data_IF_858675700835
#
_entry.id   IF_858675700835
#
_cell.length_a   1.000
_cell.length_b   1.000
_cell.length_c   1.000
_cell.angle_alpha   90.00
_cell.angle_beta   90.00
_cell.angle_gamma   90.00
#
_symmetry.space_group_name_H-M   'P 1'
#
loop_
_entity.id
_entity.type
_entity.pdbx_description
1 polymer ?
#
# COMPACT_ATOMS: atom_id res chain seq x y z
N UNK A 1 -82.78 19.53 -7.39
CA UNK A 1 -82.21 19.89 -8.53
C UNK A 1 -80.42 19.53 -8.84
N UNK A 2 -80.11 18.79 -9.90
CA UNK A 2 -78.72 18.80 -10.23
C UNK A 2 -77.19 18.81 -9.49
N UNK A 3 -76.50 18.18 -9.46
CA UNK A 3 -75.53 17.29 -10.23
C UNK A 3 -74.64 16.97 -9.55
N UNK A 4 -74.07 15.85 -10.85
CA UNK A 4 -73.17 14.37 -9.87
C UNK A 4 -71.69 14.96 -10.01
N UNK A 5 -71.17 13.95 -8.96
CA UNK A 5 -69.79 13.24 -9.61
C UNK A 5 -69.18 12.10 -8.70
N UNK A 6 -69.75 11.33 -9.47
CA UNK A 6 -68.47 10.72 -10.15
C UNK A 6 -67.51 9.46 -9.33
N UNK A 7 -67.70 8.37 -9.08
CA UNK A 7 -67.24 7.41 -8.23
C UNK A 7 -65.90 7.06 -9.15
N UNK A 8 -64.68 7.70 -8.97
CA UNK A 8 -63.39 7.76 -9.96
C UNK A 8 -62.94 6.18 -9.11
N UNK A 9 -63.43 4.97 -10.03
CA UNK A 9 -62.77 3.73 -9.27
C UNK A 9 -61.18 3.62 -9.13
N UNK A 10 -60.51 3.28 -7.66
CA UNK A 10 -59.10 3.29 -7.76
C UNK A 10 -58.25 1.84 -8.67
N UNK A 11 -59.29 1.55 -9.69
CA UNK A 11 -58.42 0.83 -10.79
C UNK A 11 -58.00 1.55 -11.90
N UNK A 12 -58.61 2.83 -12.32
CA UNK A 12 -58.18 3.56 -13.49
C UNK A 12 -56.75 4.40 -12.80
N UNK A 13 -56.24 4.75 -11.57
CA UNK A 13 -55.37 4.97 -11.37
C UNK A 13 -53.95 4.67 -11.82
N UNK A 14 -53.85 3.25 -11.85
CA UNK A 14 -52.97 2.49 -11.13
C UNK A 14 -52.75 1.88 -13.07
N UNK A 15 -53.29 2.62 -14.07
CA UNK A 15 -53.13 2.50 -15.65
C UNK A 15 -52.80 3.88 -16.07
N UNK A 16 -52.77 4.88 -14.99
CA UNK A 16 -52.07 6.34 -15.79
C UNK A 16 -50.60 6.62 -15.06
N UNK A 17 -50.16 5.70 -14.12
CA UNK A 17 -49.03 6.21 -13.08
C UNK A 17 -47.82 5.36 -13.84
N UNK A 18 -48.10 4.19 -14.42
CA UNK A 18 -47.23 3.42 -15.50
C UNK A 18 -46.83 3.78 -16.36
N UNK A 19 -47.15 5.45 -17.06
CA UNK A 19 -46.72 5.87 -18.29
C UNK A 19 -45.49 7.41 -17.89
N UNK A 20 -45.15 7.74 -16.72
CA UNK A 20 -44.55 8.53 -16.30
C UNK A 20 -43.48 8.45 -15.68
N UNK A 21 -42.49 7.58 -16.18
CA UNK A 21 -41.29 7.29 -15.30
C UNK A 21 -40.56 5.96 -16.31
N UNK A 22 -40.54 6.26 -17.48
CA UNK A 22 -39.32 5.30 -18.49
C UNK A 22 -38.52 6.55 -19.03
N UNK A 23 -38.27 7.71 -18.66
CA UNK A 23 -37.18 8.75 -19.23
C UNK A 23 -36.81 9.03 -17.74
N UNK A 24 -35.55 8.34 -17.08
CA UNK A 24 -35.01 8.96 -15.58
C UNK A 24 -34.23 8.35 -14.77
N UNK A 25 -33.77 7.07 -14.62
CA UNK A 25 -33.54 6.27 -13.89
C UNK A 25 -32.33 5.35 -14.45
N UNK A 26 -31.69 5.17 -15.20
CA UNK A 26 -30.19 4.41 -15.74
C UNK A 26 -29.28 4.89 -16.23
N UNK A 27 -28.45 5.87 -15.13
CA UNK A 27 -27.31 6.61 -15.82
C UNK A 27 -26.30 6.87 -14.25
N UNK A 28 -27.10 6.34 -13.24
CA UNK A 28 -26.26 6.27 -11.48
C UNK A 28 -25.76 5.53 -11.61
N UNK A 29 -25.34 4.00 -12.15
CA UNK A 29 -24.54 2.52 -11.77
C UNK A 29 -23.48 2.35 -12.78
N UNK A 30 -23.14 3.06 -13.82
CA UNK A 30 -21.97 2.75 -14.59
C UNK A 30 -20.73 3.94 -14.35
N UNK A 31 -20.72 4.47 -13.57
CA UNK A 31 -19.87 5.21 -12.82
C UNK A 31 -18.46 4.56 -12.39
N UNK A 32 -18.46 3.27 -12.19
CA UNK A 32 -16.86 2.52 -12.13
C UNK A 32 -16.64 2.52 -13.22
N UNK A 33 -15.57 3.67 -14.18
CA UNK A 33 -14.69 3.42 -15.02
C UNK A 33 -13.59 2.90 -13.88
N UNK A 34 -12.57 1.32 -14.64
CA UNK A 34 -11.77 1.46 -14.28
C UNK A 34 -10.63 2.71 -14.41
N UNK A 35 -9.80 3.13 -14.04
CA UNK A 35 -9.30 4.05 -13.90
C UNK A 35 -8.24 3.46 -14.71
N UNK A 36 -8.39 2.99 -16.42
CA UNK A 36 -7.33 3.08 -17.13
C UNK A 36 -7.02 4.09 -17.71
N UNK A 37 -5.96 5.00 -16.62
CA UNK A 37 -5.25 5.86 -17.21
C UNK A 37 -4.59 5.39 -18.12
N UNK A 38 -5.04 6.12 -19.50
CA UNK A 38 -4.17 5.99 -20.22
C UNK A 38 -2.51 6.66 -20.16
N UNK A 39 -1.78 5.98 -19.50
CA UNK A 39 -0.51 5.98 -19.79
C UNK A 39 0.61 5.74 -20.68
N UNK A 40 -0.08 6.70 -21.39
CA UNK A 40 0.19 6.62 -23.40
C UNK A 40 1.55 6.52 -22.93
N UNK A 41 2.64 5.84 -23.01
CA UNK A 41 3.76 5.99 -22.61
C UNK A 41 5.08 6.36 -23.56
N UNK A 42 4.83 7.21 -24.11
CA UNK A 42 5.63 7.90 -25.58
C UNK A 42 6.24 8.76 -25.56
N UNK A 43 7.12 9.05 -24.13
CA UNK A 43 8.23 9.72 -23.97
C UNK A 43 9.36 8.92 -24.70
N UNK A 44 10.40 9.70 -25.51
CA UNK A 44 11.49 9.13 -25.71
C UNK A 44 12.40 8.90 -24.26
N UNK A 45 12.92 7.39 -24.61
CA UNK A 45 13.75 7.14 -23.87
C UNK A 45 15.47 8.05 -23.72
N UNK A 46 15.10 8.41 -22.81
CA UNK A 46 16.28 9.12 -22.45
C UNK A 46 17.81 8.25 -22.75
N UNK A 47 18.79 9.24 -23.17
CA UNK A 47 20.10 8.24 -23.85
C UNK A 47 20.98 8.03 -22.61
N UNK A 48 20.87 6.97 -22.20
CA UNK A 48 21.76 6.71 -20.86
C UNK A 48 23.03 6.03 -21.24
N UNK A 49 23.43 6.00 -23.00
CA UNK A 49 24.94 5.13 -23.20
C UNK A 49 23.92 3.92 -23.29
N UNK A 50 25.21 2.74 -23.54
CA UNK A 50 24.95 1.60 -23.97
C UNK A 50 25.20 0.96 -22.36
N UNK A 51 24.19 -0.07 -22.33
CA UNK A 51 23.83 -0.84 -20.98
C UNK A 51 25.25 -1.96 -20.33
N UNK A 52 25.62 -1.87 -19.33
CA UNK A 52 26.68 -2.92 -19.34
C UNK A 52 26.04 -4.11 -18.75
N UNK A 53 25.09 -4.50 -18.27
CA UNK A 53 24.31 -5.54 -18.01
C UNK A 53 22.66 -5.26 -18.30
N UNK A 54 22.08 -6.04 -19.02
CA UNK A 54 20.73 -5.74 -19.38
C UNK A 54 19.84 -6.68 -18.44
N UNK A 55 19.93 -8.25 -18.51
CA UNK A 55 19.40 -8.91 -17.12
C UNK A 55 19.45 -8.87 -16.24
N UNK A 56 18.30 -8.26 -14.99
CA UNK A 56 18.87 -7.68 -13.55
C UNK A 56 17.02 -8.94 -13.04
N UNK A 57 18.00 -9.17 -11.70
CA UNK A 57 16.74 -9.60 -10.68
C UNK A 57 16.95 -8.94 -10.03
N UNK A 58 15.72 -8.59 -9.02
CA UNK A 58 15.41 -7.52 -7.98
C UNK A 58 14.67 -8.20 -7.09
N UNK A 59 14.70 -8.28 -5.78
CA UNK A 59 14.16 -8.90 -4.74
C UNK A 59 13.37 -8.09 -4.28
N UNK A 60 12.01 -8.41 -3.52
CA UNK A 60 11.67 -7.91 -2.89
C UNK A 60 10.26 -8.68 -2.01
N UNK A 61 10.04 -7.89 -0.90
CA UNK A 61 8.91 -8.69 -0.33
C UNK A 61 7.66 -8.14 -0.45
N UNK A 62 6.54 -9.01 -0.65
CA UNK A 62 5.22 -8.90 -1.44
C UNK A 62 4.47 -7.97 -0.33
N UNK A 63 4.85 -6.78 -0.15
CA UNK A 63 4.26 -5.84 0.39
C UNK A 63 3.54 -4.22 -0.52
N UNK A 64 2.94 -3.80 -0.04
CA UNK A 64 2.59 -2.50 -0.85
C UNK A 64 3.73 -1.45 -1.39
N UNK A 65 4.80 -1.68 -0.51
CA UNK A 65 6.35 -0.49 -1.39
C UNK A 65 6.92 -1.32 -2.19
N UNK A 66 6.61 -2.78 -2.80
CA UNK A 66 7.02 -3.47 -3.89
C UNK A 66 5.63 -3.01 -5.21
N UNK A 67 4.46 -2.51 -4.94
CA UNK A 67 3.78 -1.94 -6.15
C UNK A 67 4.01 -1.17 -7.49
N UNK A 68 5.02 -0.54 -7.11
CA UNK A 68 5.61 0.42 -8.22
C UNK A 68 6.52 -0.34 -9.11
N UNK A 69 7.05 -0.95 -8.32
CA UNK A 69 8.35 -1.86 -9.32
C UNK A 69 7.27 -3.45 -10.14
N UNK A 70 6.40 -4.26 -9.68
CA UNK A 70 5.77 -4.79 -10.20
C UNK A 70 4.73 -4.35 -11.03
N UNK A 71 4.13 -2.90 -10.43
CA UNK A 71 3.94 -2.33 -12.14
C UNK A 71 5.25 -2.21 -13.12
N UNK A 72 6.10 -1.94 -13.01
CA UNK A 72 6.99 -1.30 -13.55
C UNK A 72 7.42 -1.88 -14.77
N UNK A 73 7.62 -3.63 -14.02
CA UNK A 73 7.78 -4.70 -14.74
C UNK A 73 6.82 -5.51 -15.82
N UNK A 74 5.95 -4.84 -15.25
CA UNK A 74 3.88 -5.44 -16.37
C UNK A 74 3.99 -4.40 -16.77
N UNK A 75 4.08 -3.08 -17.19
CA UNK A 75 3.52 -1.69 -17.82
C UNK A 75 5.23 -1.82 -19.15
N UNK A 76 6.16 -2.93 -18.62
CA UNK A 76 7.04 -2.20 -19.86
C UNK A 76 7.87 -1.13 -19.51
N UNK A 77 7.90 -1.04 -18.62
CA UNK A 77 8.88 0.60 -18.10
C UNK A 77 10.47 0.26 -18.24
N UNK A 78 10.82 -1.12 -17.87
CA UNK A 78 11.88 -1.36 -17.85
C UNK A 78 12.56 -1.92 -18.85
N UNK A 79 11.09 -2.43 -20.26
CA UNK A 79 11.52 -2.71 -21.65
C UNK A 79 11.87 -1.60 -22.24
N UNK A 80 11.61 -0.41 -21.81
CA UNK A 80 11.58 0.84 -22.39
C UNK A 80 13.04 1.60 -22.40
N UNK A 81 13.72 0.62 -21.64
CA UNK A 81 14.84 1.56 -21.59
C UNK A 81 16.15 0.36 -21.62
N UNK A 82 15.86 -0.70 -22.37
CA UNK A 82 16.56 -2.23 -22.46
C UNK A 82 17.04 -2.83 -21.77
N UNK A 83 15.89 -3.03 -20.23
CA UNK A 83 16.53 -3.68 -19.00
C UNK A 83 15.45 -5.04 -19.49
N UNK A 84 15.78 -5.89 -18.96
CA UNK A 84 15.60 -7.56 -18.72
C UNK A 84 15.04 -7.54 -17.32
N UNK A 85 14.04 -7.63 -16.51
CA UNK A 85 13.97 -7.69 -15.18
C UNK A 85 13.72 -8.63 -14.47
N UNK A 86 13.83 -9.50 -13.76
CA UNK A 86 12.99 -10.73 -13.43
C UNK A 86 12.90 -10.40 -11.55
N UNK A 87 11.85 -10.31 -11.31
CA UNK A 87 11.22 -10.11 -9.83
C UNK A 87 11.15 -11.29 -9.10
N UNK A 88 12.37 -11.34 -8.09
CA UNK A 88 12.22 -12.37 -7.06
C UNK A 88 11.66 -12.39 -5.71
N UNK A 89 10.57 -12.90 -5.46
CA UNK A 89 9.63 -12.37 -4.11
C UNK A 89 10.50 -13.61 -3.09
N UNK A 90 10.64 -12.61 -1.74
CA UNK A 90 11.28 -12.90 -0.54
C UNK A 90 10.57 -13.37 -0.04
N UNK A 91 10.63 -14.02 1.22
CA UNK A 91 9.64 -14.06 2.85
C UNK A 91 10.57 -12.98 3.50
N UNK A 92 11.50 -13.00 3.79
CA UNK A 92 11.74 -12.33 4.75
C UNK A 92 13.01 -11.15 4.83
N UNK A 93 13.09 -9.96 5.51
CA UNK A 93 14.20 -9.21 5.24
C UNK A 93 15.73 -9.54 4.99
N UNK A 94 16.05 -10.30 6.19
CA UNK A 94 16.98 -11.56 5.99
C UNK A 94 17.83 -11.76 4.83
N UNK A 95 16.85 -12.47 4.25
CA UNK A 95 17.12 -13.31 2.54
C UNK A 95 17.17 -12.13 1.67
N UNK A 96 16.53 -11.30 1.87
CA UNK A 96 16.67 -9.66 1.06
C UNK A 96 18.63 -9.04 1.21
N UNK A 97 19.00 -9.24 2.29
CA UNK A 97 19.98 -8.89 2.74
C UNK A 97 21.49 -10.32 2.28
N UNK A 98 20.59 -11.20 2.39
CA UNK A 98 21.54 -12.49 2.08
C UNK A 98 21.70 -12.12 0.81
N UNK A 99 20.71 -12.20 0.10
CA UNK A 99 20.38 -11.97 -1.87
C UNK A 99 21.07 -10.44 -1.92
N UNK A 100 21.27 -9.92 -1.60
CA UNK A 100 22.41 -8.70 -2.07
C UNK A 100 23.96 -8.95 -2.09
N UNK A 101 24.09 -9.08 -0.57
CA UNK A 101 25.67 -9.76 -0.40
C UNK A 101 26.19 -10.73 -1.37
N UNK A 102 25.26 -11.98 -1.35
CA UNK A 102 25.67 -13.16 -2.14
C UNK A 102 26.02 -12.82 -3.83
N UNK A 103 25.20 -11.99 -3.89
CA UNK A 103 24.90 -11.14 -5.34
C UNK A 103 23.98 -12.24 -5.92
N UNK A 104 23.02 -12.47 -5.74
CA UNK A 104 21.55 -13.30 -6.04
C UNK A 104 20.56 -12.29 -6.95
N UNK A 105 21.07 -11.21 -6.34
CA UNK A 105 20.00 -10.36 -6.74
C UNK A 105 20.94 -8.91 -6.94
N UNK A 106 20.85 -8.63 -8.07
CA UNK A 106 21.22 -7.25 -8.67
C UNK A 106 21.22 -5.77 -7.95
N UNK A 107 19.57 -5.87 -7.61
CA UNK A 107 19.32 -4.74 -6.87
C UNK A 107 17.67 -5.41 -5.73
N UNK A 108 17.60 -4.91 -4.45
CA UNK A 108 16.17 -5.27 -4.12
C UNK A 108 15.46 -3.92 -2.99
N UNK A 109 14.33 -4.14 -3.01
CA UNK A 109 13.68 -3.39 -2.14
C UNK A 109 14.13 -3.39 -0.83
N UNK A 110 14.45 -2.94 -0.29
CA UNK A 110 15.18 -2.62 1.34
C UNK A 110 15.00 -1.59 2.13
N UNK A 111 15.15 -1.97 3.51
CA UNK A 111 14.83 -0.45 4.79
C UNK A 111 16.10 0.38 4.08
N UNK A 112 15.70 1.44 4.08
CA UNK A 112 16.95 2.35 4.43
C UNK A 112 18.18 2.57 4.79
N UNK A 113 18.14 2.07 6.10
CA UNK A 113 18.77 1.88 7.08
C UNK A 113 20.44 0.51 6.62
N UNK A 114 20.02 -0.23 5.71
CA UNK A 114 20.71 -1.56 5.28
C UNK A 114 21.86 -1.07 4.79
N UNK A 115 22.04 -0.31 3.86
CA UNK A 115 23.67 0.32 3.15
C UNK A 115 24.83 0.65 4.21
N UNK A 116 23.64 1.65 5.59
CA UNK A 116 24.50 2.06 6.27
C UNK A 116 25.06 1.12 7.76
N UNK A 117 23.92 -0.05 7.54
CA UNK A 117 24.10 -1.12 8.54
C UNK A 117 25.18 -2.16 8.24
N UNK A 118 24.96 -2.52 6.86
CA UNK A 118 26.02 -3.22 6.69
C UNK A 118 27.70 -2.90 6.32
N UNK A 119 27.83 -1.60 6.80
CA UNK A 119 29.03 -0.67 6.66
C UNK A 119 29.73 -1.25 8.18
N UNK A 120 28.96 -1.24 9.25
CA UNK A 120 29.09 -1.51 10.61
C UNK A 120 29.47 -2.73 10.89
N UNK A 121 29.18 -3.73 10.10
CA UNK A 121 29.51 -5.54 10.07
C UNK A 121 31.13 -5.56 10.14
N UNK A 122 31.45 -6.32 10.73
CA UNK A 122 32.72 -7.06 11.37
C UNK A 122 33.73 -7.32 9.76
N UNK A 123 32.99 -7.51 8.56
CA UNK A 123 33.50 -7.19 7.44
C UNK A 123 31.99 -6.35 6.46
N UNK A 124 32.57 -5.45 5.77
CA UNK A 124 31.97 -4.26 5.69
C UNK A 124 31.21 -4.47 4.16
N UNK A 125 29.61 -4.69 3.56
CA UNK A 125 29.16 -5.37 3.02
C UNK A 125 28.67 -4.13 2.08
N UNK A 126 29.44 -3.82 0.86
CA UNK A 126 29.28 -2.74 -0.12
C UNK A 126 28.12 -2.53 -0.63
N UNK A 127 27.55 -1.66 -0.67
CA UNK A 127 26.05 -1.67 -0.70
C UNK A 127 25.60 0.44 -0.72
N UNK A 128 24.62 0.72 -2.13
CA UNK A 128 24.09 1.35 -2.67
C UNK A 128 23.07 2.01 -1.99
N UNK A 129 22.21 2.20 -1.97
CA UNK A 129 20.53 3.32 -2.00
C UNK A 129 20.68 4.18 -3.54
N UNK A 130 19.66 3.69 -3.86
CA UNK A 130 19.53 4.49 -5.83
C UNK A 130 18.27 5.15 -5.25
N UNK A 131 17.36 4.99 -5.02
CA UNK A 131 16.26 5.79 -4.69
C UNK A 131 15.41 4.97 -3.61
N UNK A 132 14.48 6.33 -2.90
CA UNK A 132 13.33 6.01 -1.61
C UNK A 132 12.47 5.26 -2.91
N UNK A 133 11.78 4.33 -2.26
CA UNK A 133 10.64 4.17 -2.98
C UNK A 133 9.04 4.02 -2.26
N UNK A 134 9.30 4.79 -0.70
CA UNK A 134 8.10 5.42 -0.27
C UNK A 134 8.68 5.81 0.94
N UNK A 135 8.11 6.65 1.64
CA UNK A 135 8.44 7.02 2.67
C UNK A 135 7.48 7.14 4.30
N UNK A 136 6.17 6.32 3.72
CA UNK A 136 5.08 6.16 5.01
C UNK A 136 3.95 4.96 4.70
N UNK A 137 5.26 4.28 5.17
CA UNK A 137 4.58 2.54 5.02
C UNK A 137 4.36 1.80 6.56
N UNK A 138 5.20 2.30 7.65
CA UNK A 138 4.81 1.82 8.45
C UNK A 138 3.56 2.26 9.67
N UNK A 139 3.35 1.12 10.43
CA UNK A 139 2.51 1.54 11.35
C UNK A 139 2.21 0.58 12.98
N UNK A 140 2.72 1.05 14.06
CA UNK A 140 2.35 0.53 14.84
C UNK A 140 0.95 -0.05 15.42
N UNK A 141 0.54 -0.82 15.54
CA UNK A 141 -0.27 -1.83 15.63
C UNK A 141 -0.09 -2.10 17.54
N UNK A 142 -1.30 -1.77 18.14
CA UNK A 142 -1.68 -1.97 19.65
C UNK A 142 -2.61 -3.00 19.93
N UNK A 143 -2.12 -3.97 20.86
CA UNK A 143 -3.36 -5.03 20.99
C UNK A 143 -4.53 -3.82 22.03
N UNK A 144 -5.87 -4.94 21.95
CA UNK A 144 -7.02 -4.10 22.64
C UNK A 144 -6.87 -4.04 23.81
N UNK A 145 -6.39 -4.64 24.91
CA UNK A 145 -6.17 -4.76 26.14
C UNK A 145 -5.54 -3.02 26.27
N UNK A 146 -4.71 -3.07 25.47
CA UNK A 146 -3.64 -1.91 25.83
C UNK A 146 -4.80 -0.30 25.64
N UNK A 147 -5.94 -0.70 24.71
CA UNK A 147 -6.71 0.20 24.36
C UNK A 147 -7.79 0.85 25.50
N UNK A 148 -8.11 -0.81 26.53
CA UNK A 148 -8.93 -0.98 27.60
C UNK A 148 -8.39 -0.10 28.72
N UNK A 149 -6.95 -0.57 28.67
CA UNK A 149 -6.48 0.63 30.10
C UNK A 149 -6.28 2.50 30.19
N UNK A 150 -6.73 2.88 28.75
CA UNK A 150 -6.78 3.90 28.47
C UNK A 150 -5.51 4.51 27.50
N UNK A 151 -4.84 3.99 27.21
CA UNK A 151 -3.78 4.39 26.60
C UNK A 151 -4.40 4.31 24.83
N UNK A 152 -3.96 5.67 24.20
CA UNK A 152 -4.59 6.09 23.11
C UNK A 152 -3.80 6.38 21.38
N UNK A 153 -4.10 6.77 20.51
CA UNK A 153 -2.88 6.90 19.33
C UNK A 153 -2.12 8.11 19.72
N UNK A 154 -1.12 8.52 19.14
CA UNK A 154 -0.35 9.91 19.44
C UNK A 154 -1.26 11.09 18.99
N UNK A 155 -1.78 11.11 18.49
CA UNK A 155 -3.14 12.08 17.82
C UNK A 155 -3.82 12.66 19.18
N UNK A 156 -4.14 11.62 20.18
CA UNK A 156 -4.98 12.15 21.60
C UNK A 156 -4.45 12.79 22.38
N UNK A 157 -3.20 13.09 22.06
CA UNK A 157 -2.44 13.85 22.82
C UNK A 157 -1.55 14.66 22.78
N UNK A 158 -2.28 16.09 23.76
CA UNK A 158 -1.48 17.41 23.15
C UNK A 158 0.23 17.35 23.26
N UNK A 159 0.63 16.62 23.65
CA UNK A 159 2.23 16.71 23.61
C UNK A 159 2.74 14.59 24.32
N UNK A 160 3.66 14.75 24.00
CA UNK A 160 5.07 13.88 24.03
C UNK A 160 4.53 13.39 25.75
N UNK A 161 4.99 14.09 26.37
CA UNK A 161 4.84 13.73 27.93
C UNK A 161 3.58 13.28 28.36
N UNK A 162 2.28 13.70 27.86
CA UNK A 162 1.33 12.86 28.24
C UNK A 162 1.45 11.22 27.54
N UNK A 163 1.47 11.22 26.47
CA UNK A 163 1.85 9.80 25.78
C UNK A 163 3.03 9.06 26.78
N UNK A 164 3.84 9.55 27.50
CA UNK A 164 5.00 9.27 27.75
C UNK A 164 4.41 8.59 29.09
N UNK A 165 3.56 9.09 30.19
CA UNK A 165 2.98 9.05 31.06
C UNK A 165 1.96 7.90 31.39
N UNK A 166 0.90 7.85 30.04
CA UNK A 166 -0.16 7.27 29.76
C UNK A 166 1.07 5.64 29.48
N UNK A 167 1.82 5.82 28.60
CA UNK A 167 2.85 4.64 28.53
C UNK A 167 3.29 3.93 29.65
N UNK A 168 3.80 4.97 30.23
CA UNK A 168 4.30 4.41 31.60
C UNK A 168 3.59 4.19 32.66
N UNK A 169 2.17 4.40 32.90
CA UNK A 169 0.70 4.20 33.70
C UNK A 169 0.83 2.15 33.18
N UNK A 170 0.57 2.18 31.89
CA UNK A 170 0.65 0.70 31.45
C UNK A 170 1.32 -0.25 32.04
N UNK A 171 2.49 -0.38 31.35
CA UNK A 171 4.14 -0.83 31.50
C UNK A 171 4.09 -1.25 32.97
N UNK A 172 3.77 0.08 34.63
CA UNK A 172 4.29 -0.26 35.78
C UNK A 172 2.64 -1.30 36.06
N UNK A 173 1.75 -1.06 35.60
CA UNK A 173 0.41 -1.99 36.62
C UNK A 173 0.52 -3.35 35.49
N UNK A 174 1.45 -3.53 34.99
CA UNK A 174 1.46 -5.51 34.41
C UNK A 174 2.37 -6.07 35.42
N UNK A 175 1.83 -7.05 35.61
CA UNK A 175 2.37 -7.88 36.26
C UNK A 175 3.38 -9.30 35.27
N UNK A 176 3.16 -8.94 34.42
CA UNK A 176 3.67 -9.81 32.77
C UNK A 176 5.06 -9.34 32.39
N UNK A 177 5.84 -9.40 31.77
CA UNK A 177 7.09 -9.46 31.07
C UNK A 177 6.25 -8.43 29.79
N UNK A 178 6.79 -7.69 29.63
CA UNK A 178 6.47 -7.51 27.96
C UNK A 178 7.26 -7.52 26.73
N UNK A 179 6.25 -8.29 25.92
CA UNK A 179 6.93 -8.28 24.49
C UNK A 179 6.61 -7.28 23.71
N UNK A 180 7.29 -7.10 23.17
CA UNK A 180 7.36 -5.58 22.40
C UNK A 180 7.79 -6.89 21.07
N UNK A 181 6.63 -6.58 20.19
CA UNK A 181 6.53 -7.13 18.80
C UNK A 181 7.59 -5.87 18.05
N UNK A 182 8.73 -7.02 18.02
CA UNK A 182 9.74 -5.80 16.88
C UNK A 182 8.98 -6.70 15.30
N UNK A 183 8.96 -5.52 14.35
CA UNK A 183 8.51 -6.04 13.14
C UNK A 183 8.12 -7.68 12.67
N UNK A 184 7.37 -7.88 12.46
CA UNK A 184 6.94 -9.24 11.80
C UNK A 184 7.26 -9.38 10.50
N UNK A 185 8.01 -9.65 10.02
CA UNK A 185 8.66 -10.44 8.98
C UNK A 185 8.80 -11.84 8.45
N UNK A 186 7.94 -12.37 9.62
CA UNK A 186 7.53 -13.92 9.48
C UNK A 186 6.18 -14.30 9.62
N UNK A 187 5.66 -14.35 8.73
CA UNK A 187 4.41 -15.22 8.35
C UNK A 187 4.35 -16.35 7.06
#
# INVERSE_FOLDING_TARGET
MKKAKDAMRRRSFIKYSALGSASGVLAACQRFEPISLPIKVNSPAAKFGDLEKKDLIIGFIPTIEAAPLIIAAEQGFFARYGLNVNLSKQSTGDDIRQGLVKFRFDAAIAPFALPLISQLNRKPENMVGLMVVNINSGAITLNKKLWEEGFRPGLDYVNFTQFTAAFRRYIRNRTKKLVLAVESYDS
#
